data_IF_755079190876
#
_entry.id   IF_755079190876
#
_cell.length_a   1.000
_cell.length_b   1.000
_cell.length_c   1.000
_cell.angle_alpha   90.00
_cell.angle_beta   90.00
_cell.angle_gamma   90.00
#
_symmetry.space_group_name_H-M   'P 1'
#
loop_
_entity.id
_entity.type
_entity.pdbx_description
1 polymer ?
#
# COMPACT_ATOMS: atom_id res chain seq x y z
N UNK A 1 -3.61 6.24 12.40
CA UNK A 1 -3.97 6.63 11.16
C UNK A 1 -3.84 5.49 10.36
N UNK A 2 -4.60 5.29 9.30
CA UNK A 2 -4.31 4.37 7.68
C UNK A 2 -3.15 4.78 7.53
N UNK A 3 -2.22 3.69 6.98
CA UNK A 3 -0.68 4.29 6.31
C UNK A 3 -1.22 4.32 4.93
N UNK A 4 -2.23 4.85 4.74
CA UNK A 4 -2.60 5.97 3.34
C UNK A 4 -1.53 6.63 3.12
N UNK A 5 -0.95 7.28 2.05
CA UNK A 5 0.37 8.63 2.33
C UNK A 5 -0.68 9.08 1.63
N UNK A 6 -1.02 10.47 2.42
CA UNK A 6 -1.26 11.70 1.87
C UNK A 6 -0.38 12.18 0.24
N UNK A 7 -0.40 12.22 -0.23
CA UNK A 7 0.41 13.38 -1.01
C UNK A 7 -0.40 14.02 -1.47
N UNK A 8 -0.49 15.24 -1.07
CA UNK A 8 -1.03 16.49 -1.51
C UNK A 8 -0.41 16.78 -2.61
N UNK A 9 -1.40 17.31 -3.56
CA UNK A 9 -0.70 17.72 -4.68
C UNK A 9 -1.28 19.09 -5.10
N UNK A 10 -0.32 20.05 -5.63
CA UNK A 10 -1.21 21.43 -6.07
C UNK A 10 -1.43 21.12 -7.28
N UNK A 11 -2.41 21.20 -7.91
CA UNK A 11 -2.81 20.57 -9.32
C UNK A 11 -3.18 22.25 -9.89
N UNK A 12 -2.59 22.85 -10.78
CA UNK A 12 -2.85 24.24 -11.45
C UNK A 12 -4.26 24.59 -12.03
N UNK A 13 -5.09 25.20 -11.65
CA UNK A 13 -6.37 25.23 -11.92
C UNK A 13 -6.58 26.45 -13.14
N UNK A 14 -6.88 26.16 -14.74
CA UNK A 14 -6.79 27.02 -15.66
C UNK A 14 -7.73 28.31 -15.55
N UNK A 15 -8.60 27.38 -14.88
CA UNK A 15 -10.26 28.69 -14.70
C UNK A 15 -10.05 29.88 -13.81
N UNK A 16 -9.62 29.39 -12.55
CA UNK A 16 -9.14 30.25 -11.29
C UNK A 16 -8.07 30.55 -11.04
N UNK A 17 -6.74 30.38 -12.15
CA UNK A 17 -5.48 30.89 -12.41
C UNK A 17 -4.84 30.42 -11.01
N UNK A 18 -5.49 29.49 -10.19
CA UNK A 18 -4.54 29.61 -9.35
C UNK A 18 -3.94 28.12 -8.76
N UNK A 19 -3.25 27.25 -8.09
CA UNK A 19 -2.78 26.08 -7.07
C UNK A 19 -4.29 26.11 -6.54
N UNK A 20 -4.96 24.49 -6.78
CA UNK A 20 -5.85 23.84 -6.08
C UNK A 20 -5.29 23.08 -5.23
N UNK A 21 -5.71 22.83 -3.66
CA UNK A 21 -5.20 21.83 -3.39
C UNK A 21 -6.47 20.45 -3.70
N UNK A 22 -5.41 19.31 -4.16
CA UNK A 22 -5.86 17.86 -4.61
C UNK A 22 -5.68 17.11 -3.56
N UNK A 23 -6.10 16.58 -2.50
CA UNK A 23 -5.82 15.50 -2.08
C UNK A 23 -5.75 14.18 -2.63
N UNK A 24 -4.52 13.32 -2.84
CA UNK A 24 -4.76 11.83 -3.74
C UNK A 24 -3.88 11.16 -2.70
N UNK A 25 -4.80 10.73 -2.23
CA UNK A 25 -4.66 8.85 -2.01
C UNK A 25 -4.41 7.63 -2.92
N UNK A 26 -2.75 7.35 -2.54
CA UNK A 26 -2.09 6.53 -3.53
C UNK A 26 -1.88 5.17 -2.86
N UNK A 27 -1.75 4.33 -3.44
CA UNK A 27 -1.93 2.69 -2.55
C UNK A 27 -0.05 2.38 -3.23
N UNK A 28 0.22 2.03 -1.77
CA UNK A 28 1.47 1.15 -1.31
C UNK A 28 1.94 0.26 -2.57
N UNK A 29 2.72 0.74 -3.44
CA UNK A 29 3.13 -0.11 -4.39
C UNK A 29 2.48 -1.27 -5.46
N UNK A 30 1.75 -1.07 -5.83
CA UNK A 30 0.04 -1.17 -7.27
C UNK A 30 0.60 0.02 -8.41
N UNK A 31 0.85 -0.49 -9.45
CA UNK A 31 1.05 0.14 -10.58
C UNK A 31 -0.23 1.39 -10.50
N UNK A 32 -0.20 2.93 -11.22
CA UNK A 32 -0.82 3.71 -11.34
C UNK A 32 -1.73 3.67 -12.09
N UNK A 33 -1.84 2.85 -13.20
CA UNK A 33 -2.96 2.28 -13.87
C UNK A 33 -4.21 1.50 -13.28
N UNK A 34 -4.22 0.84 -11.73
CA UNK A 34 -5.02 0.49 -11.04
C UNK A 34 -6.56 1.49 -11.16
N UNK A 35 -7.69 1.28 -11.09
CA UNK A 35 -8.93 1.87 -11.11
C UNK A 35 -8.95 1.86 -9.47
N UNK A 36 -8.77 2.69 -8.48
CA UNK A 36 -9.37 2.66 -7.17
C UNK A 36 -10.13 4.28 -6.84
N UNK A 37 -11.15 3.71 -6.65
CA UNK A 37 -11.88 4.74 -6.40
C UNK A 37 -12.63 5.22 -4.90
N UNK A 38 -13.23 6.31 -4.89
CA UNK A 38 -13.86 6.54 -3.33
C UNK A 38 -14.52 5.20 -2.70
N UNK A 39 -15.59 4.55 -3.24
CA UNK A 39 -16.14 3.36 -3.13
C UNK A 39 -15.51 2.23 -2.13
N UNK A 40 -14.23 1.90 -2.88
CA UNK A 40 -13.46 1.03 -2.51
C UNK A 40 -12.92 0.87 -1.25
N UNK A 41 -12.57 2.46 -1.11
CA UNK A 41 -12.12 2.55 0.30
C UNK A 41 -12.92 2.52 1.50
N UNK A 42 -14.61 2.91 1.21
CA UNK A 42 -15.62 2.61 2.04
C UNK A 42 -15.54 1.52 2.23
N UNK A 43 -15.78 0.62 1.12
CA UNK A 43 -15.96 -0.59 1.20
C UNK A 43 -14.98 -1.60 1.85
N UNK A 44 -13.47 -1.21 1.85
CA UNK A 44 -12.12 -1.85 2.38
C UNK A 44 -12.53 -1.65 3.94
N UNK A 45 -13.46 -0.60 4.40
CA UNK A 45 -13.57 -0.34 6.06
C UNK A 45 -14.58 -0.40 6.56
N UNK A 46 -16.02 -0.58 6.06
CA UNK A 46 -16.70 -0.88 6.49
C UNK A 46 -17.21 -2.17 6.03
N UNK A 47 -17.00 -2.80 5.15
CA UNK A 47 -17.33 -4.27 5.13
C UNK A 47 -15.56 -5.35 5.20
N UNK A 48 -14.68 -4.82 5.72
CA UNK A 48 -13.60 -5.51 5.61
C UNK A 48 -13.17 -6.05 4.43
N UNK A 49 -13.39 -5.73 3.22
CA UNK A 49 -13.12 -6.03 2.18
C UNK A 49 -11.73 -6.03 1.92
N UNK A 50 -11.14 -6.61 0.92
CA UNK A 50 -9.52 -6.69 0.49
C UNK A 50 -9.43 -6.21 -1.31
N UNK A 51 -9.29 -5.33 -1.33
CA UNK A 51 -9.27 -4.78 -3.15
C UNK A 51 -8.09 -5.31 -2.94
N UNK A 52 -7.94 -6.16 -3.89
CA UNK A 52 -6.18 -6.77 -5.11
C UNK A 52 -6.34 -5.58 -6.51
N UNK A 53 -4.86 -5.55 -6.69
CA UNK A 53 -4.37 -4.97 -8.06
C UNK A 53 -3.44 -5.97 -8.41
N UNK A 54 -3.34 -6.09 -9.94
CA UNK A 54 -2.13 -6.74 -10.74
C UNK A 54 -1.00 -6.08 -11.22
N UNK A 55 -0.09 -6.00 -10.79
CA UNK A 55 1.46 -5.68 -11.18
C UNK A 55 1.95 -6.51 -12.43
N UNK A 56 2.33 -6.09 -13.67
CA UNK A 56 3.14 -6.54 -14.70
C UNK A 56 3.56 -5.94 -14.68
N UNK A 57 5.07 -6.82 -14.82
CA UNK A 57 6.35 -6.66 -15.11
C UNK A 57 7.09 -7.27 -16.55
N UNK A 58 7.87 -6.51 -17.03
CA UNK A 58 8.41 -7.85 -18.02
C UNK A 58 10.18 -7.75 -17.68
N UNK A 59 10.00 -9.36 -18.09
CA UNK A 59 11.71 -9.60 -17.50
C UNK A 59 12.05 -10.46 -18.87
N UNK A 60 13.59 -10.06 -19.03
CA UNK A 60 14.30 -11.23 -19.56
C UNK A 60 14.92 -11.83 -19.11
N UNK A 61 14.56 -13.74 -19.62
CA UNK A 61 15.65 -14.30 -19.20
C UNK A 61 15.87 -15.57 -20.36
N UNK A 62 17.27 -15.53 -20.35
CA UNK A 62 17.59 -16.65 -21.63
C UNK A 62 17.59 -15.84 -23.05
N UNK A 63 17.78 -14.81 -23.54
CA UNK A 63 17.16 -13.67 -24.35
C UNK A 63 15.85 -13.88 -24.47
N UNK A 64 14.82 -14.34 -24.18
CA UNK A 64 13.58 -14.30 -24.27
C UNK A 64 12.86 -13.51 -23.47
N UNK A 65 11.53 -12.58 -23.76
CA UNK A 65 11.18 -11.83 -23.14
C UNK A 65 9.78 -12.44 -22.12
N UNK A 66 9.75 -12.52 -21.19
CA UNK A 66 8.51 -13.04 -19.91
C UNK A 66 8.04 -11.92 -19.57
N UNK A 67 6.59 -11.65 -20.10
CA UNK A 67 5.40 -11.20 -18.73
C UNK A 67 5.49 -11.89 -17.49
N UNK A 68 5.82 -10.95 -16.35
CA UNK A 68 5.49 -11.34 -14.95
C UNK A 68 3.87 -10.78 -14.37
N UNK A 69 2.96 -11.49 -14.27
CA UNK A 69 1.55 -10.63 -13.27
C UNK A 69 2.12 -11.38 -11.98
N UNK A 70 2.08 -10.29 -11.29
CA UNK A 70 2.11 -10.38 -9.32
C UNK A 70 0.75 -9.87 -8.81
N UNK A 71 -0.20 -10.60 -8.32
CA UNK A 71 -1.68 -10.07 -7.50
C UNK A 71 -1.18 -9.48 -6.42
N UNK A 72 -1.69 -8.38 -5.60
CA UNK A 72 -0.93 -8.02 -4.71
C UNK A 72 -2.16 -7.25 -4.22
N UNK A 73 -2.34 -6.63 -2.56
CA UNK A 73 -3.04 -6.33 -1.89
C UNK A 73 -3.15 -4.24 -2.09
N UNK A 74 -3.84 -4.05 -2.61
CA UNK A 74 -4.50 -2.40 -3.03
C UNK A 74 -4.92 -2.29 -2.02
N UNK A 75 -5.84 -2.20 -1.45
CA UNK A 75 -6.45 -1.74 -0.33
C UNK A 75 -6.88 -2.24 0.66
N UNK A 76 -6.29 -2.66 2.07
CA UNK A 76 -6.96 -3.54 2.76
C UNK A 76 -7.12 -2.82 4.51
N UNK A 77 -8.48 -3.55 5.04
CA UNK A 77 -8.90 -3.07 5.83
C UNK A 77 -7.78 -2.87 7.22
N UNK A 78 -6.83 -3.14 7.28
CA UNK A 78 -6.02 -3.88 8.33
C UNK A 78 -4.82 -3.01 8.08
N UNK A 79 -4.11 -2.38 8.91
CA UNK A 79 -2.80 -2.23 9.09
C UNK A 79 -2.02 -2.20 9.71
N UNK A 80 -1.28 -3.46 8.56
CA UNK A 80 -0.10 -3.79 9.40
C UNK A 80 0.85 -2.31 10.25
N UNK A 81 0.77 -2.36 11.01
CA UNK A 81 1.86 -1.62 12.16
C UNK A 81 2.95 -2.63 12.37
N UNK A 82 4.51 -2.08 12.12
CA UNK A 82 5.43 -3.21 12.73
C UNK A 82 6.23 -2.91 13.82
N UNK A 83 6.23 -3.39 14.71
CA UNK A 83 7.29 -3.80 16.27
C UNK A 83 8.32 -3.88 15.98
N UNK A 84 9.50 -2.65 16.03
CA UNK A 84 10.77 -2.78 15.66
C UNK A 84 11.30 -3.93 17.50
N UNK A 85 12.00 -4.51 16.59
CA UNK A 85 12.72 -5.89 17.97
C UNK A 85 14.33 -4.67 18.21
N UNK A 86 14.67 -5.22 19.26
CA UNK A 86 15.69 -4.80 19.71
C UNK A 86 17.27 -5.09 18.66
N UNK A 87 16.97 -6.49 17.96
CA UNK A 87 17.91 -6.23 17.23
C UNK A 87 17.60 -5.72 15.36
N UNK A 88 16.77 -4.69 15.23
CA UNK A 88 16.29 -3.82 14.74
C UNK A 88 15.92 -4.66 13.50
N UNK A 89 15.26 -6.12 14.07
CA UNK A 89 13.88 -7.09 12.87
C UNK A 89 12.60 -6.37 13.33
N UNK A 90 12.01 -6.31 11.92
CA UNK A 90 10.64 -5.67 11.90
C UNK A 90 9.73 -6.81 11.88
N UNK A 91 8.77 -6.86 13.17
CA UNK A 91 7.58 -7.34 13.02
C UNK A 91 6.30 -7.17 13.05
N UNK A 92 5.20 -7.79 12.51
CA UNK A 92 4.06 -7.48 12.18
C UNK A 92 3.14 -7.09 14.00
N UNK A 93 2.48 -6.03 14.02
CA UNK A 93 1.33 -5.73 15.29
C UNK A 93 0.69 -6.11 15.12
N UNK A 94 0.20 -7.40 16.56
CA UNK A 94 -0.82 -7.72 16.66
C UNK A 94 -1.01 -7.72 17.85
N UNK A 95 -2.28 -6.94 18.16
CA UNK A 95 -3.26 -6.52 19.35
C UNK A 95 -2.91 -7.30 20.04
N UNK A 96 -2.13 -6.79 21.85
CA UNK A 96 -2.17 -7.64 22.83
C UNK A 96 -0.59 -7.86 22.64
N UNK A 97 -0.27 -8.15 21.78
CA UNK A 97 1.47 -8.50 21.89
C UNK A 97 2.27 -7.38 21.63
N UNK A 98 3.87 -7.80 22.82
CA UNK A 98 4.99 -6.50 22.78
C UNK A 98 6.12 -6.95 21.75
N UNK A 99 6.87 -6.31 22.11
CA UNK A 99 8.30 -6.57 21.19
C UNK A 99 9.00 -7.87 22.19
N UNK A 100 8.27 -8.16 23.15
CA UNK A 100 8.83 -9.55 24.67
C UNK A 100 8.18 -10.53 24.12
N UNK A 101 7.17 -10.31 23.58
CA UNK A 101 6.34 -11.81 23.30
C UNK A 101 7.17 -12.69 22.12
N UNK A 102 8.10 -11.64 21.09
CA UNK A 102 8.43 -12.32 19.56
C UNK A 102 9.66 -12.84 20.36
N UNK A 103 10.00 -13.93 20.30
CA UNK A 103 10.77 -14.94 19.95
C UNK A 103 11.96 -15.20 18.92
N UNK A 104 12.90 -14.64 19.66
CA UNK A 104 14.20 -14.17 18.18
C UNK A 104 15.38 -15.61 18.12
N UNK A 105 15.31 -16.57 17.29
CA UNK A 105 15.99 -18.02 17.09
C UNK A 105 16.81 -17.52 16.31
N UNK A 106 18.31 -17.50 16.81
CA UNK A 106 19.50 -17.21 16.60
C UNK A 106 19.59 -18.21 15.37
N UNK A 107 19.93 -18.12 14.11
CA UNK A 107 19.72 -19.60 13.11
C UNK A 107 21.61 -20.08 12.90
#
# INVERSE_FOLDING_TARGET
GPKCYSMIVNKWNKEKQQYEFKPKITSKGISKSQDISHSDYVNVINKDIVKKGINGTLKVYDNVMSSIQVEKYALTGFNNKSIVLRNQCCCPYIKGLTAKDYLIKDQ
#
